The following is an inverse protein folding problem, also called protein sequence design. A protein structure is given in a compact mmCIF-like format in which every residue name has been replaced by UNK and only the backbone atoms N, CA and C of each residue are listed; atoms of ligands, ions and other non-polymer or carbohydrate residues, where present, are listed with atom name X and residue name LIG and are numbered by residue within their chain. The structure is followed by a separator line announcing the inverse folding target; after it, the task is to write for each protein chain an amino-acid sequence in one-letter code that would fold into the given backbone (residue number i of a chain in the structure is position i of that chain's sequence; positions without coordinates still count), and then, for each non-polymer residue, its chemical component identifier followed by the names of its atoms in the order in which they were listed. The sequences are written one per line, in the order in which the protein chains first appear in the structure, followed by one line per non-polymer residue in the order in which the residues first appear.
data_IF_078757113171
#
_entry.id   IF_078757113171
#
_cell.length_a   1.000
_cell.length_b   1.000
_cell.length_c   1.000
_cell.angle_alpha   90.00
_cell.angle_beta   90.00
_cell.angle_gamma   90.00
#
_symmetry.space_group_name_H-M   'P 1'
#
loop_
_entity.id
_entity.type
_entity.pdbx_description
1 polymer ?
#
# COMPACT_ATOMS: atom_id res chain seq x y z
N UNK A 1 7.06 18.37 -10.71
CA UNK A 1 5.93 17.69 -10.91
C UNK A 1 6.24 16.26 -11.54
N UNK A 2 5.21 15.92 -11.71
CA UNK A 2 4.98 14.01 -12.05
C UNK A 2 3.80 13.95 -13.30
N UNK A 3 4.14 12.78 -14.05
CA UNK A 3 2.55 11.95 -14.71
C UNK A 3 2.87 10.63 -14.20
N UNK A 4 1.14 9.86 -14.33
CA UNK A 4 1.54 8.77 -14.32
C UNK A 4 0.47 8.06 -14.94
N UNK A 5 0.49 6.54 -15.38
CA UNK A 5 -0.73 5.60 -15.90
C UNK A 5 -0.62 4.73 -14.94
N UNK A 6 -1.79 4.31 -15.14
CA UNK A 6 -2.62 3.13 -14.42
C UNK A 6 -3.00 2.35 -14.92
N UNK A 7 -3.05 0.68 -14.92
CA UNK A 7 -3.28 -0.30 -15.58
C UNK A 7 -3.90 -1.63 -14.77
N UNK A 8 -4.21 -2.36 -15.58
CA UNK A 8 -4.83 -3.66 -14.78
C UNK A 8 -4.39 -4.63 -15.84
N UNK A 9 -3.71 -6.06 -14.62
CA UNK A 9 -4.28 -7.19 -15.30
C UNK A 9 -4.44 -8.72 -14.40
N UNK A 10 -5.16 -9.37 -15.06
CA UNK A 10 -5.64 -10.48 -14.68
C UNK A 10 -4.45 -12.10 -14.40
N UNK A 11 -4.36 -12.20 -13.22
CA UNK A 11 -2.87 -13.29 -13.64
C UNK A 11 -2.67 -14.38 -12.16
N UNK A 12 -2.05 -15.51 -12.57
CA UNK A 12 -2.50 -16.58 -11.59
C UNK A 12 -0.88 -16.63 -10.87
N UNK A 13 -1.15 -16.73 -9.59
CA UNK A 13 0.10 -17.08 -8.51
C UNK A 13 -0.19 -18.12 -7.64
N UNK A 14 1.47 -18.41 -6.88
CA UNK A 14 1.99 -18.77 -5.84
C UNK A 14 3.17 -18.29 -5.51
N UNK A 15 3.09 -17.90 -4.13
CA UNK A 15 4.64 -17.70 -3.60
C UNK A 15 5.11 -19.24 -2.61
N UNK A 16 5.65 -19.39 -2.93
CA UNK A 16 7.01 -20.90 -3.12
C UNK A 16 7.63 -20.83 -1.86
N UNK A 17 7.75 -19.68 -1.13
CA UNK A 17 8.81 -19.41 0.05
C UNK A 17 8.18 -18.99 1.29
N UNK A 18 6.68 -19.37 0.99
CA UNK A 18 6.25 -18.87 2.47
C UNK A 18 5.85 -20.57 3.35
N UNK A 19 5.93 -20.51 4.33
CA UNK A 19 5.61 -21.46 5.22
C UNK A 19 4.74 -22.17 5.09
N UNK A 20 4.62 -23.86 4.98
CA UNK A 20 3.83 -24.95 4.51
C UNK A 20 2.26 -24.36 5.34
N UNK A 21 1.57 -24.41 4.81
CA UNK A 21 0.27 -24.11 5.23
C UNK A 21 -0.24 -22.46 5.11
N UNK A 22 0.65 -21.82 4.93
CA UNK A 22 -0.03 -20.42 4.05
C UNK A 22 -0.71 -20.43 3.27
N UNK A 23 -1.90 -19.19 2.84
CA UNK A 23 -2.82 -19.51 2.16
C UNK A 23 -2.02 -18.96 0.63
N UNK A 24 -1.00 -18.11 0.77
CA UNK A 24 0.07 -17.78 -0.51
C UNK A 24 0.32 -18.81 -1.00
N UNK A 25 0.44 -20.01 -0.76
CA UNK A 25 1.33 -21.18 -0.73
C UNK A 25 0.52 -21.84 -1.94
N UNK A 26 -0.76 -22.06 -2.14
CA UNK A 26 -1.69 -22.27 -2.84
C UNK A 26 -1.86 -21.47 -4.26
N UNK A 27 -2.46 -22.21 -5.09
CA UNK A 27 -2.44 -21.50 -6.66
C UNK A 27 -3.46 -20.81 -6.61
N UNK A 28 -3.58 -19.28 -6.88
CA UNK A 28 -4.35 -18.33 -6.80
C UNK A 28 -4.23 -17.17 -7.50
N UNK A 29 -5.28 -15.96 -7.80
CA UNK A 29 -5.32 -15.58 -9.05
C UNK A 29 -5.63 -14.02 -8.33
N UNK A 30 -5.45 -12.90 -8.89
CA UNK A 30 -5.73 -11.21 -8.70
C UNK A 30 -6.02 -10.34 -9.82
N UNK A 31 -6.55 -9.55 -9.86
CA UNK A 31 -6.36 -8.56 -10.55
C UNK A 31 -5.73 -7.58 -10.07
N UNK A 32 -4.51 -7.13 -10.56
CA UNK A 32 -3.44 -6.82 -10.19
C UNK A 32 -3.49 -4.80 -10.62
N UNK A 33 -3.02 -4.18 -10.04
CA UNK A 33 -2.87 -2.69 -10.04
C UNK A 33 -1.65 -2.47 -10.63
N UNK A 34 -0.92 -1.78 -11.35
CA UNK A 34 0.18 -0.91 -11.15
C UNK A 34 0.20 0.11 -11.71
N UNK A 35 0.67 1.02 -10.57
CA UNK A 35 0.99 2.91 -11.20
C UNK A 35 2.42 3.20 -11.43
N UNK A 36 2.76 3.37 -12.78
CA UNK A 36 4.01 3.87 -13.64
C UNK A 36 3.98 5.41 -13.61
N UNK A 37 5.09 5.65 -12.57
CA UNK A 37 5.37 7.00 -12.23
C UNK A 37 6.70 8.14 -13.01
N UNK A 38 6.53 8.57 -13.56
CA UNK A 38 7.37 9.70 -14.26
C UNK A 38 7.91 10.85 -14.23
N UNK A 39 8.96 11.07 -13.88
CA UNK A 39 9.05 12.86 -13.71
C UNK A 39 8.42 14.05 -15.72
N UNK A 40 7.79 14.60 -14.81
CA UNK A 40 7.10 15.49 -15.76
C UNK A 40 8.26 16.96 -16.07
N UNK A 41 8.79 16.31 -17.53
CA UNK A 41 10.00 17.78 -18.48
C UNK A 41 9.15 18.56 -19.04
N UNK A 42 9.58 19.29 -19.83
CA UNK A 42 9.12 20.01 -20.92
C UNK A 42 8.49 18.83 -21.84
N UNK A 43 8.52 17.89 -22.22
CA UNK A 43 7.91 16.64 -22.83
C UNK A 43 6.61 15.98 -21.79
N UNK A 44 5.77 16.55 -21.14
CA UNK A 44 5.23 16.05 -20.72
C UNK A 44 4.30 15.14 -21.15
N UNK A 45 3.59 15.57 -22.12
CA UNK A 45 2.85 15.09 -23.34
C UNK A 45 3.49 13.58 -23.81
N UNK A 46 4.75 13.85 -24.55
CA UNK A 46 5.58 12.65 -24.38
C UNK A 46 5.99 11.90 -23.83
N UNK A 47 6.06 11.61 -22.66
CA UNK A 47 5.74 10.87 -21.11
C UNK A 47 4.63 10.30 -21.16
N UNK A 48 3.16 11.11 -21.29
CA UNK A 48 2.07 10.25 -21.00
C UNK A 48 2.28 9.35 -22.12
N UNK A 49 2.79 9.20 -23.54
CA UNK A 49 2.64 8.51 -24.62
C UNK A 49 3.45 7.42 -24.63
N UNK A 50 5.02 7.75 -24.01
CA UNK A 50 5.57 6.21 -23.60
C UNK A 50 4.89 6.03 -22.62
N UNK A 51 4.51 6.54 -20.96
CA UNK A 51 3.75 5.33 -20.14
C UNK A 51 2.60 4.77 -20.75
N UNK A 52 2.07 4.91 -21.79
CA UNK A 52 0.89 3.99 -22.54
C UNK A 52 1.80 3.27 -23.38
N UNK A 53 2.63 2.98 -24.22
CA UNK A 53 3.33 1.85 -24.48
C UNK A 53 4.32 1.15 -23.96
N UNK A 54 4.87 1.54 -22.52
CA UNK A 54 4.94 0.62 -21.70
C UNK A 54 4.14 -0.10 -20.94
N UNK A 55 2.99 0.40 -20.77
CA UNK A 55 1.88 0.06 -20.05
C UNK A 55 1.30 -1.20 -21.08
N UNK A 56 1.39 -0.99 -21.65
CA UNK A 56 0.58 -2.31 -22.82
C UNK A 56 1.58 -3.09 -23.20
N UNK A 57 3.17 -2.36 -22.93
CA UNK A 57 4.04 -3.92 -23.29
C UNK A 57 4.05 -4.60 -22.54
N UNK A 58 4.25 -4.27 -20.93
CA UNK A 58 4.24 -4.63 -19.45
C UNK A 58 2.58 -5.85 -19.51
N UNK A 59 1.45 -5.01 -19.90
CA UNK A 59 0.57 -5.75 -19.76
C UNK A 59 0.39 -7.30 -20.84
N UNK A 60 1.07 -7.13 -21.86
CA UNK A 60 0.82 -8.21 -22.84
C UNK A 60 1.98 -9.69 -22.07
N UNK A 61 2.87 -8.91 -21.23
CA UNK A 61 3.67 -9.84 -20.64
C UNK A 61 2.89 -11.11 -19.59
N UNK A 62 2.14 -9.89 -18.40
CA UNK A 62 1.66 -10.59 -17.24
C UNK A 62 0.19 -10.60 -17.84
N UNK A 63 -1.07 -10.21 -18.30
CA UNK A 63 -2.45 -10.58 -18.38
C UNK A 63 -2.47 -12.10 -19.12
N UNK A 64 -3.38 -12.70 -18.03
CA UNK A 64 -3.86 -14.21 -18.36
C UNK A 64 -2.59 -14.96 -17.90
N UNK A 65 -1.34 -15.15 -17.39
CA UNK A 65 -0.69 -15.86 -17.47
C UNK A 65 -0.29 -16.03 -15.76
N UNK A 66 0.44 -17.31 -15.71
CA UNK A 66 0.99 -17.79 -14.43
C UNK A 66 2.17 -17.23 -14.36
N UNK A 67 2.63 -15.94 -13.26
CA UNK A 67 3.45 -15.69 -12.82
C UNK A 67 4.93 -16.26 -12.48
N UNK A 68 4.73 -17.03 -11.94
CA UNK A 68 5.64 -18.25 -11.61
C UNK A 68 6.44 -18.76 -12.76
N UNK A 69 6.02 -18.89 -14.06
CA UNK A 69 6.63 -19.08 -15.19
C UNK A 69 7.35 -18.12 -16.13
N UNK A 70 6.82 -16.78 -15.39
CA UNK A 70 7.89 -15.71 -15.72
C UNK A 70 9.31 -15.68 -15.00
N UNK A 71 10.00 -15.32 -16.48
CA UNK A 71 11.27 -15.69 -15.63
C UNK A 71 12.06 -13.78 -15.11
N UNK A 72 12.32 -14.45 -13.52
CA UNK A 72 12.30 -13.14 -12.90
C UNK A 72 11.31 -12.94 -11.79
N UNK A 73 10.24 -13.80 -11.82
CA UNK A 73 8.84 -14.00 -11.07
C UNK A 73 8.98 -15.29 -10.54
N UNK A 74 9.80 -16.43 -10.19
CA UNK A 74 9.24 -17.31 -9.75
C UNK A 74 9.13 -17.24 -8.62
N UNK A 75 9.35 -16.34 -7.62
CA UNK A 75 8.40 -15.81 -6.24
C UNK A 75 7.48 -14.37 -6.10
N UNK A 76 6.75 -14.36 -6.91
CA UNK A 76 6.13 -13.54 -7.72
C UNK A 76 5.34 -12.55 -6.13
N UNK A 77 5.52 -11.94 -5.35
CA UNK A 77 5.07 -10.98 -4.30
C UNK A 77 4.98 -9.84 -4.59
N UNK A 78 4.02 -9.02 -4.40
CA UNK A 78 3.91 -7.72 -4.47
C UNK A 78 5.06 -7.09 -5.04
N UNK A 79 6.65 -6.72 -4.06
CA UNK A 79 7.34 -6.37 -3.93
C UNK A 79 7.91 -6.60 -5.51
N UNK A 80 8.31 -7.55 -5.65
CA UNK A 80 9.09 -8.23 -6.45
C UNK A 80 8.49 -8.38 -8.17
N UNK A 81 7.21 -8.15 -7.83
CA UNK A 81 6.52 -7.65 -9.11
C UNK A 81 6.90 -6.29 -9.46
N UNK A 82 6.67 -5.28 -8.36
CA UNK A 82 7.13 -4.07 -8.66
C UNK A 82 8.71 -4.11 -8.77
N UNK A 83 9.51 -4.35 -8.45
CA UNK A 83 10.61 -4.27 -8.72
C UNK A 83 11.11 -4.67 -10.23
N UNK A 84 10.38 -6.57 -10.59
CA UNK A 84 10.55 -6.32 -11.93
C UNK A 84 10.08 -5.60 -13.25
N UNK A 85 8.77 -5.07 -12.62
CA UNK A 85 8.45 -3.71 -13.43
C UNK A 85 9.42 -3.14 -13.81
N UNK A 86 9.56 -2.44 -13.04
CA UNK A 86 10.85 -1.20 -12.59
C UNK A 86 11.82 -2.00 -13.58
N UNK A 87 12.31 -2.67 -13.40
CA UNK A 87 13.60 -3.10 -14.27
C UNK A 87 13.33 -3.00 -15.87
N UNK A 88 12.26 -3.60 -16.09
CA UNK A 88 12.26 -3.74 -17.41
C UNK A 88 11.89 -2.46 -18.09
N UNK A 89 11.19 -1.60 -17.74
CA UNK A 89 11.08 -0.29 -18.08
C UNK A 89 12.05 0.72 -18.27
N UNK A 90 12.67 0.47 -16.76
CA UNK A 90 13.89 1.48 -16.92
C UNK A 90 15.61 1.33 -17.37
N UNK A 91 15.28 0.23 -18.14
CA UNK A 91 16.73 0.19 -18.81
C UNK A 91 16.46 1.12 -20.80
N UNK A 92 15.09 1.30 -20.99
CA UNK A 92 15.25 2.58 -21.94
C UNK A 92 14.57 3.97 -21.37
N UNK A 93 14.50 4.13 -20.45
CA UNK A 93 13.77 4.95 -19.78
C UNK A 93 13.59 6.01 -18.52
N UNK A 94 14.86 6.56 -18.41
CA UNK A 94 15.50 6.81 -17.61
C UNK A 94 14.32 8.33 -16.62
N UNK A 95 13.50 8.60 -17.74
CA UNK A 95 12.34 9.32 -16.31
C UNK A 95 11.32 8.48 -15.32
N UNK A 96 11.43 7.18 -15.71
CA UNK A 96 10.72 6.23 -14.55
C UNK A 96 11.23 6.68 -13.17
N UNK A 97 10.50 6.78 -12.02
CA UNK A 97 11.27 6.89 -10.72
C UNK A 97 10.55 6.33 -9.87
N UNK A 98 9.41 5.75 -9.70
CA UNK A 98 8.62 4.71 -8.83
C UNK A 98 7.15 3.79 -9.88
N UNK A 99 7.30 2.61 -9.22
CA UNK A 99 6.42 1.63 -9.72
C UNK A 99 5.40 1.45 -8.50
N UNK A 100 4.01 1.31 -9.06
CA UNK A 100 3.34 1.19 -7.67
C UNK A 100 2.84 -0.44 -8.40
N UNK A 101 2.21 -1.15 -6.92
CA UNK A 101 1.36 -2.63 -7.57
C UNK A 101 0.68 -2.78 -6.73
N UNK A 102 -0.46 -3.01 -6.44
CA UNK A 102 -1.97 -3.62 -6.19
C UNK A 102 -2.35 -4.66 -6.56
N UNK A 103 -2.17 -5.78 -5.50
CA UNK A 103 -2.52 -7.50 -5.65
C UNK A 103 -4.16 -7.65 -5.00
N UNK A 104 -4.73 -6.36 -4.45
CA UNK A 104 -6.03 -6.37 -3.94
C UNK A 104 -6.11 -4.74 -3.75
N UNK A 105 -7.76 -4.52 -3.79
CA UNK A 105 -8.04 -3.11 -3.96
C UNK A 105 -7.70 -2.42 -2.25
N UNK A 106 -6.63 -3.43 -1.19
CA UNK A 106 -6.71 -2.94 0.24
C UNK A 106 -5.24 -3.38 0.60
N UNK A 107 -4.29 -3.71 -0.09
CA UNK A 107 -2.70 -3.66 0.14
C UNK A 107 -2.18 -3.86 -1.36
N UNK A 108 -0.39 -3.10 -1.21
CA UNK A 108 -0.25 -2.56 -1.98
C UNK A 108 1.50 -2.37 -1.92
N UNK A 109 2.30 -2.40 -3.04
CA UNK A 109 4.21 -2.15 -3.12
C UNK A 109 4.35 -0.80 -3.86
N UNK A 110 5.06 -0.04 -3.03
CA UNK A 110 5.89 0.89 -4.08
C UNK A 110 7.49 0.23 -4.09
N UNK A 111 7.52 0.46 -5.51
CA UNK A 111 9.38 0.40 -5.50
C UNK A 111 9.80 1.69 -6.46
N UNK A 112 10.77 2.29 -5.53
CA UNK A 112 11.58 3.45 -6.21
C UNK A 112 12.87 3.59 -7.39
N UNK A 113 13.07 1.99 -7.42
CA UNK A 113 14.64 1.35 -8.00
C UNK A 113 15.62 1.40 -7.03
N UNK A 114 15.37 1.37 -5.63
CA UNK A 114 16.08 1.39 -4.31
C UNK A 114 15.54 1.00 -3.23
N UNK A 115 14.30 1.75 -2.94
CA UNK A 115 13.68 0.95 -1.60
C UNK A 115 12.38 0.74 -1.76
N UNK A 116 11.57 -0.28 -1.11
CA UNK A 116 10.65 -0.69 -1.26
C UNK A 116 9.26 0.11 -0.10
N UNK A 117 8.26 0.11 -0.19
CA UNK A 117 7.28 0.51 1.00
C UNK A 117 6.25 0.16 0.00
N UNK A 118 5.38 -0.69 1.22
CA UNK A 118 3.71 -1.39 1.35
C UNK A 118 3.26 -0.41 2.39
N UNK A 119 1.89 -0.56 2.11
CA UNK A 119 0.74 -0.43 2.52
C UNK A 119 -0.39 -1.21 2.63
N UNK A 120 -1.17 -1.17 3.93
CA UNK A 120 -2.18 -1.63 4.13
C UNK A 120 -3.20 -0.86 4.33
N UNK A 121 -4.72 -1.09 3.46
CA UNK A 121 -5.68 -0.55 4.23
C UNK A 121 -6.92 -1.29 5.06
N UNK A 122 -7.53 -0.44 6.15
CA UNK A 122 -8.61 -1.03 6.72
C UNK A 122 -9.77 -0.02 6.87
N UNK A 123 -11.08 -0.36 6.38
CA UNK A 123 -12.31 0.40 6.37
C UNK A 123 -12.44 0.20 8.15
N UNK A 124 -13.01 1.48 8.27
CA UNK A 124 -13.37 1.74 10.06
C UNK A 124 -14.66 2.19 9.79
N UNK A 125 -15.61 1.91 10.77
CA UNK A 125 -17.11 3.17 10.80
C UNK A 125 -17.31 3.19 12.02
N UNK A 126 -17.46 4.93 12.45
CA UNK A 126 -16.91 4.96 13.95
C UNK A 126 -17.69 6.46 13.63
N UNK A 127 -17.95 6.69 15.44
CA UNK A 127 -18.98 7.93 15.88
C UNK A 127 -17.99 9.08 16.17
N UNK A 128 -18.40 10.42 16.02
CA UNK A 128 -17.30 11.34 16.81
C UNK A 128 -18.13 12.77 16.79
N UNK A 129 -17.72 13.50 17.89
CA UNK A 129 -17.71 14.86 17.86
C UNK A 129 -16.95 15.61 18.33
N UNK A 130 -16.48 16.26 17.04
CA UNK A 130 -15.55 17.63 17.46
C UNK A 130 -15.59 18.77 18.47
N UNK A 131 -16.64 18.49 18.95
CA UNK A 131 -16.79 20.19 20.02
C UNK A 131 -18.18 19.16 20.60
N UNK A 132 -17.19 19.52 22.40
CA UNK A 132 -18.27 19.00 23.16
C UNK A 132 -19.75 19.49 23.85
N UNK A 133 -20.64 19.08 23.59
CA UNK A 133 -21.85 19.28 23.49
C UNK A 133 -22.58 19.68 22.47
N UNK A 134 -21.85 18.88 21.33
CA UNK A 134 -21.97 18.74 19.50
C UNK A 134 -22.83 17.58 19.36
N UNK A 135 -23.87 17.35 18.53
CA UNK A 135 -24.65 16.06 17.74
C UNK A 135 -23.17 15.51 17.40
N UNK A 136 -23.17 14.06 17.84
CA UNK A 136 -22.45 13.09 17.23
C UNK A 136 -22.56 12.53 15.69
N UNK A 137 -21.72 12.42 14.99
CA UNK A 137 -21.87 12.19 13.63
C UNK A 137 -20.85 11.13 13.03
N UNK A 138 -21.68 10.32 12.47
CA UNK A 138 -21.23 9.13 11.78
C UNK A 138 -20.14 8.93 10.50
N UNK A 139 -19.15 8.62 10.49
CA UNK A 139 -17.95 8.60 9.57
C UNK A 139 -17.43 7.74 9.32
N UNK A 140 -17.36 7.04 8.18
CA UNK A 140 -16.50 6.01 7.45
C UNK A 140 -15.41 6.45 7.23
N UNK A 141 -14.51 6.08 7.83
CA UNK A 141 -12.77 6.10 7.70
C UNK A 141 -11.92 4.91 6.95
N UNK A 142 -10.98 5.09 6.45
CA UNK A 142 -10.04 4.45 5.60
C UNK A 142 -8.68 4.23 6.12
N UNK A 143 -8.22 3.82 7.19
CA UNK A 143 -6.67 3.81 7.78
C UNK A 143 -5.46 3.02 7.04
N UNK A 144 -4.36 3.60 7.01
CA UNK A 144 -3.58 2.77 5.41
C UNK A 144 -2.31 3.00 6.77
N UNK A 145 -2.08 2.06 6.73
CA UNK A 145 -0.49 1.85 7.62
C UNK A 145 0.41 1.62 6.20
N UNK A 146 1.43 1.94 6.52
CA UNK A 146 2.74 1.73 5.60
C UNK A 146 4.17 1.54 6.51
N UNK A 147 4.75 0.49 5.65
CA UNK A 147 5.68 -0.45 6.20
C UNK A 147 7.27 0.41 5.18
N UNK A 148 8.02 0.67 6.08
CA UNK A 148 9.33 0.17 5.26
C UNK A 148 10.46 -0.61 5.63
N UNK A 149 10.98 -1.31 5.23
CA UNK A 149 11.96 -2.62 5.37
C UNK A 149 12.95 -2.70 4.39
N UNK A 150 14.38 -3.39 4.95
CA UNK A 150 14.57 -4.45 3.56
C UNK A 150 13.80 -5.22 3.44
N UNK A 151 14.22 -5.67 1.82
CA UNK A 151 13.54 -6.54 1.49
C UNK A 151 13.89 -8.01 2.46
N UNK A 152 12.67 -8.89 2.92
CA UNK A 152 13.60 -10.58 3.06
C UNK A 152 13.92 -11.29 1.88
N UNK A 153 14.93 -11.81 1.89
CA UNK A 153 15.45 -12.17 0.18
C UNK A 153 15.13 -13.50 0.28
N UNK A 154 14.64 -14.24 1.58
CA UNK A 154 13.68 -15.59 0.67
C UNK A 154 12.56 -15.44 0.70
N UNK A 155 11.45 -14.60 1.39
CA UNK A 155 10.15 -14.55 1.55
C UNK A 155 10.03 -13.69 0.73
N UNK A 156 10.40 -12.90 -0.14
CA UNK A 156 10.63 -12.19 -1.25
C UNK A 156 9.45 -10.57 -0.93
N UNK A 157 9.12 -10.40 0.39
CA UNK A 157 8.38 -9.23 0.94
C UNK A 157 9.02 -8.39 1.99
N UNK A 158 8.32 -7.93 2.39
CA UNK A 158 8.86 -6.96 3.52
C UNK A 158 7.85 -7.44 4.83
N UNK A 159 6.58 -7.53 4.79
CA UNK A 159 5.94 -7.94 5.68
C UNK A 159 4.85 -8.81 5.19
N UNK A 160 4.13 -9.36 5.69
CA UNK A 160 2.99 -10.63 5.53
C UNK A 160 1.89 -8.77 5.81
N UNK A 161 1.10 -9.03 4.45
CA UNK A 161 -0.16 -8.37 4.62
C UNK A 161 -1.53 -8.60 5.57
N UNK A 162 -1.45 -10.06 6.03
CA UNK A 162 -2.02 -10.63 7.21
C UNK A 162 -1.45 -10.04 8.49
N UNK A 163 -0.26 -10.13 8.50
CA UNK A 163 0.24 -10.18 9.48
C UNK A 163 0.39 -8.32 10.38
N UNK A 164 0.34 -7.52 9.28
CA UNK A 164 -0.37 -5.99 9.27
C UNK A 164 -1.69 -6.25 9.75
N UNK A 165 -2.45 -6.60 9.56
CA UNK A 165 -3.98 -6.37 9.68
C UNK A 165 -4.28 -7.38 11.11
N UNK A 166 -3.12 -8.11 11.48
CA UNK A 166 -3.66 -8.47 12.93
C UNK A 166 -2.93 -7.88 13.92
N UNK A 167 -1.67 -6.91 13.55
CA UNK A 167 -0.81 -6.06 14.73
C UNK A 167 -2.06 -4.69 14.85
N UNK A 168 -2.64 -4.17 13.43
CA UNK A 168 -4.10 -3.28 13.67
C UNK A 168 -4.89 -3.64 14.54
N UNK A 169 -5.40 -4.79 14.45
CA UNK A 169 -6.29 -5.56 14.82
C UNK A 169 -6.98 -4.56 16.70
N UNK A 170 -6.14 -4.47 17.48
CA UNK A 170 -6.44 -4.11 18.80
C UNK A 170 -7.15 -2.63 18.63
N UNK A 171 -6.35 -2.11 17.72
CA UNK A 171 -6.47 -0.29 16.95
C UNK A 171 -8.05 -0.77 16.66
N UNK A 172 -8.02 -1.55 15.56
CA UNK A 172 -9.63 -1.75 14.80
C UNK A 172 -10.38 -1.86 15.80
N UNK A 173 -10.62 -2.86 16.54
CA UNK A 173 -11.67 -3.07 17.89
C UNK A 173 -11.91 -1.84 18.78
N UNK A 174 -10.83 -1.03 18.85
CA UNK A 174 -11.12 0.67 19.99
C UNK A 174 -11.71 1.62 19.21
N UNK A 175 -11.58 1.56 17.60
CA UNK A 175 -11.95 2.47 16.57
C UNK A 175 -13.45 2.23 15.99
N UNK A 176 -13.58 0.85 15.40
CA UNK A 176 -14.59 0.48 14.77
C UNK A 176 -15.99 -0.05 15.17
N UNK A 177 -16.95 0.78 14.76
CA UNK A 177 -18.15 0.96 15.70
C UNK A 177 -18.47 1.64 17.17
N UNK A 178 -17.00 2.10 17.45
CA UNK A 178 -17.12 2.99 18.53
C UNK A 178 -17.59 4.65 18.55
N UNK A 179 -17.63 4.95 19.33
CA UNK A 179 -17.58 6.61 19.63
C UNK A 179 -16.25 7.36 20.15
N UNK A 180 -15.74 7.87 19.25
CA UNK A 180 -14.13 8.14 19.27
C UNK A 180 -13.64 9.24 20.49
N UNK A 181 -14.56 9.76 20.81
CA UNK A 181 -14.91 10.63 21.60
C UNK A 181 -14.44 9.99 23.27
N UNK A 182 -14.64 8.59 23.06
CA UNK A 182 -14.43 8.24 24.29
C UNK A 182 -13.20 6.89 24.62
N UNK A 183 -12.42 7.45 23.13
CA UNK A 183 -10.96 6.82 23.74
C UNK A 183 -10.14 7.37 24.43
N UNK A 184 -9.58 6.43 25.14
CA UNK A 184 -8.79 7.02 26.91
C UNK A 184 -7.66 7.93 26.25
N UNK A 185 -7.19 8.87 26.67
CA UNK A 185 -6.66 10.46 26.55
C UNK A 185 -6.80 11.16 25.67
N UNK A 186 -8.08 10.82 25.01
CA UNK A 186 -8.18 11.82 24.01
C UNK A 186 -9.78 12.20 24.01
N UNK A 187 -9.94 13.79 24.47
CA UNK A 187 -11.13 14.45 24.13
C UNK A 187 -11.55 15.34 23.16
N UNK A 188 -12.25 15.17 22.55
CA UNK A 188 -12.60 15.32 21.46
C UNK A 188 -11.58 15.82 20.20
N UNK A 189 -11.45 14.06 19.86
CA UNK A 189 -10.24 14.30 18.75
C UNK A 189 -10.79 14.51 17.66
N UNK A 190 -9.55 15.75 16.52
CA UNK A 190 -9.39 15.96 15.50
C UNK A 190 -8.82 14.65 14.74
N UNK A 191 -9.28 14.67 13.54
CA UNK A 191 -8.80 13.58 12.84
C UNK A 191 -7.12 13.77 12.79
N UNK A 192 -6.33 14.88 12.98
CA UNK A 192 -4.82 14.67 13.72
C UNK A 192 -4.66 14.15 14.53
N UNK A 193 -5.33 13.90 15.90
CA UNK A 193 -4.95 13.97 17.09
C UNK A 193 -4.81 12.08 17.41
N UNK A 194 -6.33 11.45 16.68
CA UNK A 194 -6.53 10.29 15.94
C UNK A 194 -5.59 9.75 15.09
N UNK A 195 -4.38 10.44 14.21
CA UNK A 195 -3.30 9.23 13.94
C UNK A 195 -2.27 9.38 14.56
N UNK A 196 -1.82 10.54 15.53
CA UNK A 196 -0.88 10.62 16.57
C UNK A 196 -1.25 9.16 17.61
N UNK A 197 -2.61 9.26 17.98
CA UNK A 197 -2.79 8.41 18.80
C UNK A 197 -2.94 7.10 18.51
N UNK A 198 -2.86 6.49 17.33
CA UNK A 198 -2.36 5.11 16.81
C UNK A 198 -1.25 5.00 16.01
N UNK A 199 -0.63 6.31 16.20
CA UNK A 199 0.68 5.84 15.99
C UNK A 199 1.60 5.95 17.52
N UNK A 200 1.20 6.66 18.61
CA UNK A 200 1.69 5.54 19.74
C UNK A 200 1.34 4.43 20.22
N UNK A 201 0.00 3.99 19.41
CA UNK A 201 0.01 2.40 19.90
C UNK A 201 0.66 1.43 19.12
N UNK A 202 0.66 1.99 18.07
CA UNK A 202 1.43 0.98 16.76
C UNK A 202 3.04 1.09 17.02
N UNK A 203 3.59 2.53 17.38
CA UNK A 203 5.11 2.02 16.89
C UNK A 203 5.58 1.21 17.76
N UNK A 204 5.50 0.66 18.97
CA UNK A 204 5.60 -0.18 20.07
C UNK A 204 6.15 -2.03 19.29
N UNK A 205 4.70 -1.95 18.66
CA UNK A 205 4.53 -3.58 17.88
C UNK A 205 4.98 -3.47 16.52
N UNK A 206 4.76 -1.64 15.73
CA UNK A 206 5.11 -2.10 14.40
C UNK A 206 6.54 -1.16 14.15
N UNK A 207 7.75 -1.77 14.34
CA UNK A 207 8.89 -0.68 14.88
C UNK A 207 9.27 -0.69 12.85
N UNK A 208 8.82 -1.17 12.36
CA UNK A 208 9.11 -0.95 10.42
C UNK A 208 7.92 0.48 10.19
N UNK A 209 7.38 0.47 10.72
CA UNK A 209 5.91 1.60 10.66
C UNK A 209 6.62 2.73 10.12
N UNK A 210 6.57 3.51 8.76
CA UNK A 210 6.86 4.85 8.21
C UNK A 210 6.06 5.77 7.98
N UNK A 211 4.65 5.25 8.27
CA UNK A 211 3.35 5.86 8.40
C UNK A 211 1.98 5.84 8.36
N UNK A 212 1.14 6.56 9.01
CA UNK A 212 -0.77 6.05 9.22
C UNK A 212 -1.33 6.95 8.36
N UNK A 213 -2.07 6.89 7.73
CA UNK A 213 -3.18 7.96 7.15
C UNK A 213 -4.26 7.33 7.69
N UNK A 214 -5.31 8.36 8.03
CA UNK A 214 -6.79 8.51 8.12
C UNK A 214 -7.29 9.35 7.17
N UNK A 215 -8.35 8.68 6.80
CA UNK A 215 -8.92 9.28 5.24
C UNK A 215 -10.66 9.05 5.20
N UNK A 216 -11.06 10.21 5.40
CA UNK A 216 -12.86 10.16 5.37
C UNK A 216 -13.33 10.12 4.15
N UNK A 217 -14.65 9.42 3.77
CA UNK A 217 -14.97 9.07 2.73
C UNK A 217 -15.29 10.11 1.72
N UNK A 218 -15.28 11.67 2.19
CA UNK A 218 -15.62 12.81 1.71
C UNK A 218 -14.29 13.26 0.92
N UNK A 219 -13.03 12.58 1.48
CA UNK A 219 -11.83 12.95 0.56
C UNK A 219 -10.77 13.61 1.35
N UNK A 220 -11.19 13.61 2.33
CA UNK A 220 -10.38 14.71 3.52
C UNK A 220 -9.16 13.37 4.38
N UNK A 221 -8.42 13.85 4.71
CA UNK A 221 -7.66 13.06 5.89
C UNK A 221 -6.30 13.50 6.50
N UNK A 222 -6.10 12.96 7.28
CA UNK A 222 -4.44 13.51 7.90
C UNK A 222 -3.95 11.83 7.92
N UNK A 223 -2.44 12.70 7.74
CA UNK A 223 -1.28 11.37 7.80
C UNK A 223 -0.27 11.79 8.73
N UNK A 224 0.09 10.88 9.16
CA UNK A 224 1.43 10.77 10.33
C UNK A 224 2.44 10.30 9.29
N UNK A 225 3.87 11.06 9.50
CA UNK A 225 4.96 10.78 8.14
C UNK A 225 5.77 10.55 9.76
N UNK A 226 6.65 9.21 9.69
CA UNK A 226 7.54 8.70 10.52
C UNK A 226 8.67 8.31 10.17
N UNK A 227 9.63 9.65 10.39
CA UNK A 227 10.89 9.72 9.68
C UNK A 227 12.25 9.16 10.17
N UNK A 228 12.10 7.89 9.97
CA UNK A 228 13.14 7.46 10.70
C UNK A 228 14.41 7.80 10.51
N UNK A 229 15.67 7.79 11.53
CA UNK A 229 16.70 8.57 11.20
C UNK A 229 17.61 7.25 10.40
N UNK A 230 18.12 7.68 9.06
CA UNK A 230 18.80 6.87 8.54
C UNK A 230 19.99 6.33 8.59
#
# INVERSE_FOLDING_TARGET
SYVWKKFSFQASHKLPNVPKGHKCGNMHGHTFEVVLYAESSDKSHQNLLDLELLSDSIYLELNKKCLNNIVGLENPTSELIASWVYAKIKVSNDFIFKVEVMETDHAGCSFDGRDYRIWRDQKLESAISYQSGEEIYGFGYTSRLYVESPLDKVLGWLMDFGDMKEIFKPIFLQMDHQNLNELENLANPSIVDLVEWMGIQLIPTLPDLSGIGLYESEGNGAELIINKER
#
